data_IF_227099908464
#
_entry.id   IF_227099908464
#
_cell.length_a   1.000
_cell.length_b   1.000
_cell.length_c   1.000
_cell.angle_alpha   90.00
_cell.angle_beta   90.00
_cell.angle_gamma   90.00
#
_symmetry.space_group_name_H-M   'P 1'
#
loop_
_entity.id
_entity.type
_entity.pdbx_description
1 polymer ?
#
# COMPACT_ATOMS: atom_id res chain seq x y z
N UNK A 1 -1.06 11.01 28.92
CA UNK A 1 -1.50 9.98 28.57
C UNK A 1 -0.74 9.40 27.33
N UNK A 2 -0.25 8.05 27.90
CA UNK A 2 0.39 7.35 26.71
C UNK A 2 -0.53 6.33 25.66
N UNK A 3 0.04 6.39 24.54
CA UNK A 3 -0.83 5.97 23.49
C UNK A 3 -0.76 4.81 24.11
N UNK A 4 -1.69 3.57 23.76
CA UNK A 4 -1.69 2.55 24.06
C UNK A 4 -3.01 1.83 23.65
N UNK A 5 -2.49 0.98 23.36
CA UNK A 5 -3.73 -0.68 22.87
C UNK A 5 -4.86 -1.24 23.95
N UNK A 6 -5.95 -0.64 23.46
CA UNK A 6 -6.96 -1.16 24.46
C UNK A 6 -8.07 -2.54 24.45
N UNK A 7 -8.00 -2.95 22.74
CA UNK A 7 -8.45 -3.80 22.53
C UNK A 7 -7.67 -4.37 21.46
N UNK A 8 -6.09 -5.56 21.86
CA UNK A 8 -5.20 -5.77 20.94
C UNK A 8 -5.79 -6.52 19.75
N UNK A 9 -7.19 -7.60 20.21
CA UNK A 9 -7.57 -8.35 19.32
C UNK A 9 -8.74 -7.82 17.99
N UNK A 10 -9.14 -6.81 18.66
CA UNK A 10 -9.57 -5.28 17.74
C UNK A 10 -8.43 -5.14 17.04
N UNK A 11 -7.49 -4.36 16.97
CA UNK A 11 -6.56 -3.87 16.40
C UNK A 11 -5.79 -4.42 15.95
N UNK A 12 -5.46 -6.30 15.91
CA UNK A 12 -4.74 -6.47 14.90
C UNK A 12 -5.68 -7.67 14.06
N UNK A 13 -7.19 -7.93 14.35
CA UNK A 13 -7.84 -8.48 13.20
C UNK A 13 -8.86 -7.83 12.32
N UNK A 14 -9.38 -6.62 12.72
CA UNK A 14 -9.86 -5.32 11.84
C UNK A 14 -9.25 -5.06 10.58
N UNK A 15 -7.57 -4.94 10.89
CA UNK A 15 -6.67 -4.68 9.71
C UNK A 15 -6.20 -5.80 8.87
N UNK A 16 -6.25 -6.94 9.54
CA UNK A 16 -5.98 -7.77 8.34
C UNK A 16 -7.12 -8.38 7.79
N UNK A 17 -8.29 -8.56 8.64
CA UNK A 17 -9.46 -8.85 7.90
C UNK A 17 -9.80 -7.43 6.37
N UNK A 18 -9.71 -6.26 6.59
CA UNK A 18 -9.60 -5.47 5.50
C UNK A 18 -8.39 -5.40 4.36
N UNK A 19 -7.12 -5.72 5.12
CA UNK A 19 -6.12 -6.18 4.36
C UNK A 19 -6.33 -7.50 3.29
N UNK A 20 -6.70 -8.66 3.72
CA UNK A 20 -7.29 -9.39 3.23
C UNK A 20 -8.55 -9.67 1.90
N UNK A 21 -9.50 -8.51 1.94
CA UNK A 21 -10.74 -7.95 1.57
C UNK A 21 -9.99 -7.39 0.14
N UNK A 22 -8.85 -6.35 0.61
CA UNK A 22 -8.13 -5.72 -0.53
C UNK A 22 -7.75 -6.40 -1.37
N UNK A 23 -6.96 -7.74 -0.69
CA UNK A 23 -6.20 -8.87 -1.84
C UNK A 23 -6.93 -8.99 -2.71
N UNK A 24 -7.88 -9.57 -2.12
CA UNK A 24 -9.11 -10.53 -3.05
C UNK A 24 -9.36 -9.15 -4.41
N UNK A 25 -10.28 -7.96 -3.78
CA UNK A 25 -10.32 -7.27 -4.98
C UNK A 25 -9.05 -6.76 -5.56
N UNK A 26 -8.44 -6.49 -5.36
CA UNK A 26 -7.02 -5.85 -6.52
C UNK A 26 -6.86 -6.89 -7.58
N UNK A 27 -6.78 -8.29 -7.04
CA UNK A 27 -6.62 -9.52 -7.81
C UNK A 27 -7.76 -10.68 -8.75
N UNK A 28 -9.18 -9.81 -7.90
CA UNK A 28 -9.93 -9.88 -8.81
C UNK A 28 -10.02 -9.93 -10.15
N UNK A 29 -10.65 -11.11 -10.94
CA UNK A 29 -11.06 -11.12 -12.32
C UNK A 29 -9.17 -11.39 -13.22
N UNK A 30 -8.77 -11.90 -12.42
CA UNK A 30 -7.08 -12.30 -12.79
C UNK A 30 -6.01 -11.26 -12.80
N UNK A 31 -6.27 -10.22 -11.66
CA UNK A 31 -5.80 -9.15 -11.50
C UNK A 31 -5.74 -8.17 -12.88
N UNK A 32 -7.17 -8.00 -13.80
CA UNK A 32 -6.84 -7.09 -15.01
C UNK A 32 -6.20 -5.90 -15.19
N UNK A 33 -6.68 -5.06 -13.83
CA UNK A 33 -6.50 -3.96 -14.02
C UNK A 33 -5.23 -3.42 -13.46
N UNK A 34 -4.71 -4.10 -12.83
CA UNK A 34 -2.98 -4.23 -12.65
C UNK A 34 -2.22 -4.52 -13.92
N UNK A 35 -3.17 -5.67 -14.39
CA UNK A 35 -2.40 -5.75 -15.68
C UNK A 35 -2.13 -5.06 -16.80
N UNK A 36 -3.25 -3.66 -17.31
CA UNK A 36 -3.72 -3.48 -17.76
C UNK A 36 -2.61 -1.48 -17.26
N UNK A 37 -2.19 -1.27 -16.07
CA UNK A 37 -1.42 -0.49 -16.33
C UNK A 37 -0.02 -0.68 -16.23
N UNK A 38 0.04 -1.80 -15.70
CA UNK A 38 1.73 -2.06 -16.35
C UNK A 38 2.12 -2.07 -17.82
N UNK A 39 0.87 -2.48 -18.56
CA UNK A 39 1.37 -2.28 -20.24
C UNK A 39 1.00 -1.21 -20.47
N UNK A 40 0.43 -0.19 -20.01
CA UNK A 40 -0.19 1.28 -20.53
C UNK A 40 0.97 1.96 -19.99
N UNK A 41 1.35 2.09 -18.66
CA UNK A 41 1.65 3.15 -17.44
C UNK A 41 3.07 3.08 -17.68
N UNK A 42 3.59 3.80 -18.25
CA UNK A 42 4.98 4.35 -17.86
C UNK A 42 5.09 5.42 -16.89
N UNK A 43 6.27 4.99 -15.69
CA UNK A 43 6.46 6.02 -14.50
C UNK A 43 7.09 6.76 -15.18
N UNK A 44 6.99 7.91 -14.67
CA UNK A 44 8.23 9.21 -15.13
C UNK A 44 9.78 9.28 -14.10
N UNK A 45 9.62 8.23 -12.64
CA UNK A 45 10.55 7.92 -12.46
C UNK A 45 11.15 6.33 -11.81
N UNK A 46 12.26 6.18 -12.04
CA UNK A 46 12.57 4.93 -11.34
C UNK A 46 12.14 4.70 -10.05
N UNK A 47 12.57 3.46 -9.69
CA UNK A 47 12.32 3.27 -8.11
C UNK A 47 12.90 4.18 -7.28
N UNK A 48 14.73 4.37 -7.80
CA UNK A 48 15.50 4.91 -6.85
C UNK A 48 15.37 6.49 -6.94
N UNK A 49 14.52 6.83 -8.45
CA UNK A 49 14.90 8.27 -8.35
C UNK A 49 13.42 8.75 -6.98
N UNK A 50 11.93 7.88 -7.67
CA UNK A 50 10.76 8.24 -6.28
C UNK A 50 11.31 8.03 -5.33
N UNK A 51 12.50 7.07 -4.37
CA UNK A 51 12.92 7.09 -2.95
C UNK A 51 13.95 8.17 -2.91
N UNK A 52 14.80 8.41 -3.57
CA UNK A 52 15.56 9.48 -3.14
C UNK A 52 14.74 11.24 -2.63
N UNK A 53 13.52 11.05 -4.14
CA UNK A 53 12.91 12.48 -4.01
C UNK A 53 11.85 12.60 -2.73
N UNK A 54 11.25 11.61 -2.33
CA UNK A 54 10.95 11.67 -0.65
C UNK A 54 12.00 11.49 0.53
N UNK A 55 12.77 10.70 0.07
CA UNK A 55 13.68 10.94 1.52
C UNK A 55 14.16 12.93 1.40
N UNK A 56 13.82 13.34 0.00
CA UNK A 56 14.49 14.93 0.11
C UNK A 56 13.29 15.92 0.46
N UNK A 57 12.29 15.10 0.71
CA UNK A 57 11.46 15.57 1.54
C UNK A 57 11.16 15.97 2.97
N UNK A 58 12.06 15.32 3.70
CA UNK A 58 11.99 14.97 5.22
C UNK A 58 12.95 15.16 5.89
N UNK A 59 14.12 15.49 5.26
CA UNK A 59 15.51 15.57 5.56
C UNK A 59 16.08 17.47 5.11
N UNK A 60 14.71 18.49 5.81
CA UNK A 60 14.86 19.58 6.09
C UNK A 60 15.34 20.00 7.39
#
# INVERSE_FOLDING_TARGET
ADFHVENFKAAVLLPAKAFAMMIVDLLYDDAKEAKAILADFKPILTKEEYIAKLEGYFNA
#
